data_IF_944704064742
#
_entry.id   IF_944704064742
#
_cell.length_a   1.000
_cell.length_b   1.000
_cell.length_c   1.000
_cell.angle_alpha   90.00
_cell.angle_beta   90.00
_cell.angle_gamma   90.00
#
_symmetry.space_group_name_H-M   'P 1'
#
loop_
_entity.id
_entity.type
_entity.pdbx_description
1 polymer ?
#
# COMPACT_ATOMS: atom_id res chain seq x y z
N UNK A 1 0.10 -22.04 -0.89
CA UNK A 1 -1.51 -21.68 0.10
C UNK A 1 -1.23 -20.17 0.41
N UNK A 2 -2.47 -19.20 0.53
CA UNK A 2 -2.47 -18.55 0.59
C UNK A 2 -2.58 -18.04 2.05
N UNK A 3 -1.43 -17.12 2.27
CA UNK A 3 -1.75 -16.82 4.01
C UNK A 3 -3.24 -15.66 4.60
N UNK A 4 -3.73 -14.96 3.71
CA UNK A 4 -5.10 -14.29 3.51
C UNK A 4 -5.88 -15.22 3.61
N UNK A 5 -7.12 -14.91 5.13
CA UNK A 5 -8.16 -15.93 5.36
C UNK A 5 -9.00 -15.80 3.77
N UNK A 6 -9.01 -16.90 3.35
CA UNK A 6 -10.36 -16.87 2.16
C UNK A 6 -11.38 -16.87 3.20
N UNK A 7 -11.90 -18.37 3.78
CA UNK A 7 -13.02 -18.19 4.27
C UNK A 7 -13.60 -17.07 5.30
N UNK A 8 -12.77 -16.08 5.74
CA UNK A 8 -13.34 -14.32 5.96
C UNK A 8 -14.04 -13.76 5.03
N UNK A 9 -13.06 -13.97 4.09
CA UNK A 9 -13.05 -13.07 2.77
C UNK A 9 -14.56 -13.76 2.23
N UNK A 10 -14.49 -14.82 2.28
CA UNK A 10 -15.54 -14.99 1.71
C UNK A 10 -17.39 -14.59 2.65
N UNK A 11 -16.88 -14.73 3.59
CA UNK A 11 -18.14 -14.03 4.22
C UNK A 11 -18.22 -12.47 4.71
N UNK A 12 -17.48 -11.69 4.13
CA UNK A 12 -17.24 -10.31 3.96
C UNK A 12 -18.31 -10.31 2.82
N UNK A 13 -17.91 -10.83 1.61
CA UNK A 13 -18.67 -10.13 0.05
C UNK A 13 -19.79 -10.44 0.53
N UNK A 14 -20.01 -12.17 1.12
CA UNK A 14 -21.64 -12.57 1.68
C UNK A 14 -22.21 -11.45 2.27
N UNK A 15 -21.51 -10.55 3.47
CA UNK A 15 -22.61 -9.76 4.85
C UNK A 15 -22.77 -8.21 3.49
N UNK A 16 -21.22 -8.19 2.61
CA UNK A 16 -21.54 -6.69 2.28
C UNK A 16 -22.54 -6.17 1.30
N UNK A 17 -23.48 -6.81 1.16
CA UNK A 17 -24.37 -6.97 0.00
C UNK A 17 -24.00 -6.30 -1.28
N UNK A 18 -23.02 -6.91 -2.03
CA UNK A 18 -22.40 -6.51 -3.24
C UNK A 18 -23.42 -7.21 -4.29
N UNK A 19 -23.89 -8.73 -4.12
CA UNK A 19 -24.30 -9.70 -4.70
C UNK A 19 -25.26 -10.11 -3.82
N UNK A 20 -26.40 -10.93 -4.94
CA UNK A 20 -27.25 -12.01 -4.19
C UNK A 20 -26.34 -13.48 -3.79
N UNK A 21 -25.77 -14.05 -4.84
CA UNK A 21 -24.79 -14.84 -4.73
C UNK A 21 -22.87 -14.82 -5.22
N UNK A 22 -22.14 -15.74 -4.22
CA UNK A 22 -20.90 -15.05 -4.51
C UNK A 22 -20.27 -16.58 -4.84
N UNK A 23 -19.90 -16.70 -6.19
CA UNK A 23 -18.95 -17.83 -6.59
C UNK A 23 -17.43 -18.15 -5.39
N UNK A 24 -17.47 -19.38 -5.80
CA UNK A 24 -16.55 -20.25 -5.04
C UNK A 24 -14.98 -20.18 -4.96
N UNK A 25 -15.08 -19.14 -6.63
CA UNK A 25 -13.53 -18.64 -6.81
C UNK A 25 -13.27 -17.36 -5.98
N UNK A 26 -14.65 -16.74 -6.02
CA UNK A 26 -14.41 -14.77 -5.85
C UNK A 26 -13.42 -14.82 -5.01
N UNK A 27 -14.21 -15.16 -3.24
CA UNK A 27 -12.92 -14.93 -1.99
C UNK A 27 -11.35 -15.98 -2.48
N UNK A 28 -10.95 -16.81 -3.14
CA UNK A 28 -9.61 -17.46 -3.06
C UNK A 28 -9.23 -16.45 -4.41
N UNK A 29 -9.74 -15.64 -5.28
CA UNK A 29 -9.11 -14.78 -6.18
C UNK A 29 -8.54 -13.81 -5.75
N UNK A 30 -9.76 -13.04 -5.02
CA UNK A 30 -9.44 -11.74 -3.59
C UNK A 30 -8.83 -11.86 -2.58
N UNK A 31 -8.74 -12.82 -1.93
CA UNK A 31 -7.58 -13.01 -1.01
C UNK A 31 -6.46 -13.30 -1.58
N UNK A 32 -5.93 -13.78 -3.12
CA UNK A 32 -4.93 -13.58 -3.48
C UNK A 32 -3.97 -11.97 -3.75
N UNK A 33 -5.40 -11.31 -4.77
CA UNK A 33 -4.87 -10.19 -4.69
C UNK A 33 -4.28 -9.36 -3.40
N UNK A 34 -5.39 -9.38 -2.48
CA UNK A 34 -5.23 -8.55 -1.31
C UNK A 34 -4.06 -8.88 -0.47
N UNK A 35 -3.39 -10.24 -1.01
CA UNK A 35 -2.27 -10.50 -0.15
C UNK A 35 -0.82 -10.24 -1.13
N UNK A 36 -1.29 -10.10 -2.81
CA UNK A 36 -0.10 -9.67 -3.15
C UNK A 36 0.26 -8.10 -3.16
N UNK A 37 -0.84 -7.63 -3.11
CA UNK A 37 -1.14 -6.06 -3.08
C UNK A 37 -0.13 -5.62 -1.36
N UNK A 38 -0.62 -6.47 -0.61
CA UNK A 38 0.18 -6.09 0.50
C UNK A 38 1.11 -6.00 0.85
N UNK A 39 2.04 -7.65 0.39
CA UNK A 39 3.10 -7.84 0.06
C UNK A 39 4.12 -6.68 -0.68
N UNK A 40 3.60 -6.23 -1.67
CA UNK A 40 4.40 -5.08 -2.31
C UNK A 40 4.62 -3.88 -1.75
N UNK A 41 3.74 -3.42 -1.45
CA UNK A 41 3.67 -2.19 -0.10
C UNK A 41 4.35 -2.65 1.04
N UNK A 42 4.18 -4.04 2.04
CA UNK A 42 5.13 -4.10 2.91
C UNK A 42 6.96 -4.45 2.35
N UNK A 43 7.03 -4.70 1.22
CA UNK A 43 8.65 -5.22 0.84
C UNK A 43 9.52 -3.23 0.23
N UNK A 44 8.32 -2.90 -0.47
CA UNK A 44 8.79 -0.98 -0.22
C UNK A 44 8.55 -0.60 0.57
N UNK A 45 8.08 -0.72 1.84
CA UNK A 45 8.11 -0.21 2.91
C UNK A 45 9.03 -0.45 3.77
N UNK A 46 9.50 -2.06 3.67
CA UNK A 46 10.77 -2.46 4.44
C UNK A 46 12.03 -1.46 4.02
N UNK A 47 11.68 -1.94 2.12
CA UNK A 47 13.23 -1.38 1.68
C UNK A 47 13.34 0.14 2.77
N UNK A 48 12.59 1.33 2.31
CA UNK A 48 12.15 2.06 3.12
C UNK A 48 12.92 2.34 4.30
N UNK A 49 12.58 1.71 5.23
CA UNK A 49 12.84 1.44 6.62
C UNK A 49 13.80 1.51 6.59
N UNK A 50 15.01 0.32 5.72
CA UNK A 50 16.18 -0.13 6.04
C UNK A 50 17.01 0.61 5.53
N UNK A 51 16.62 2.28 4.43
CA UNK A 51 17.47 3.03 3.87
C UNK A 51 17.35 3.96 4.78
N UNK A 52 16.46 4.11 5.81
CA UNK A 52 16.51 5.34 7.11
C UNK A 52 17.19 4.26 8.30
N UNK A 53 17.71 3.49 8.45
CA UNK A 53 18.58 2.87 9.36
C UNK A 53 18.11 2.23 10.03
N UNK A 54 16.36 2.01 9.81
CA UNK A 54 15.22 1.39 11.02
C UNK A 54 14.74 -0.02 10.53
N UNK A 55 14.72 -0.61 11.46
CA UNK A 55 14.23 -2.31 11.58
C UNK A 55 12.60 -2.32 11.51
N UNK A 56 12.04 -1.13 12.15
CA UNK A 56 10.91 -0.86 11.75
C UNK A 56 10.05 -0.02 11.26
N UNK A 57 9.02 -0.69 10.45
CA UNK A 57 7.80 0.23 9.58
C UNK A 57 6.98 1.05 10.40
N UNK A 58 7.57 2.45 9.80
CA UNK A 58 6.41 3.14 10.66
C UNK A 58 5.49 4.09 9.30
N UNK A 59 4.35 4.65 9.94
CA UNK A 59 3.62 5.63 8.72
C UNK A 59 4.64 6.35 7.75
N UNK A 60 5.86 6.80 7.97
CA UNK A 60 6.66 7.37 7.01
C UNK A 60 6.83 6.69 5.90
N UNK A 61 7.59 5.38 6.45
CA UNK A 61 8.01 4.48 5.14
C UNK A 61 6.97 3.99 4.17
N UNK A 62 5.80 4.14 4.58
CA UNK A 62 4.56 3.73 3.81
C UNK A 62 4.44 4.61 2.95
N UNK A 63 4.28 5.84 3.37
CA UNK A 63 4.14 7.36 2.66
C UNK A 63 5.37 7.23 1.66
N UNK A 64 6.45 6.78 1.73
CA UNK A 64 7.97 7.15 1.09
C UNK A 64 7.85 5.57 0.30
N UNK A 65 7.22 4.95 0.51
CA UNK A 65 7.40 3.24 -0.44
C UNK A 65 5.96 3.65 -1.31
N UNK A 66 5.10 4.23 -0.78
CA UNK A 66 3.47 4.44 -2.28
C UNK A 66 3.92 5.97 -2.40
N UNK A 67 4.37 6.60 -2.60
CA UNK A 67 4.61 8.02 -3.35
C UNK A 67 5.83 7.64 -4.38
N UNK A 68 6.87 6.91 -4.08
CA UNK A 68 7.95 6.92 -4.86
C UNK A 68 7.33 5.70 -6.13
N UNK A 69 6.54 4.96 -5.80
CA UNK A 69 6.38 3.90 -7.24
C UNK A 69 4.80 4.41 -7.70
N UNK A 70 5.29 4.82 -9.21
CA UNK A 70 3.99 4.88 -10.04
C UNK A 70 2.90 4.56 -10.02
N UNK A 71 2.70 2.95 -9.77
CA UNK A 71 1.69 2.40 -9.92
C UNK A 71 0.62 2.37 -8.29
N UNK A 72 1.34 2.56 -7.58
CA UNK A 72 1.07 2.91 -6.05
C UNK A 72 0.74 3.96 -5.50
N UNK A 73 1.26 5.15 -6.50
CA UNK A 73 0.71 6.41 -6.23
C UNK A 73 -0.06 6.84 -7.21
N UNK A 74 -0.35 5.98 -8.02
CA UNK A 74 -1.79 6.12 -9.10
C UNK A 74 -2.86 5.41 -8.20
N UNK A 75 -2.83 4.17 -7.88
CA UNK A 75 -3.82 3.86 -7.50
C UNK A 75 -4.15 4.21 -6.24
N UNK A 76 -3.57 5.23 -5.43
CA UNK A 76 -3.69 5.44 -3.65
C UNK A 76 -3.16 6.97 -4.04
N UNK A 77 -3.85 7.75 -5.10
CA UNK A 77 -3.57 8.96 -5.45
C UNK A 77 -4.54 10.18 -4.38
N UNK A 78 -5.58 9.63 -4.06
CA UNK A 78 -6.81 10.33 -3.24
C UNK A 78 -6.70 10.19 -1.48
N UNK A 79 -5.42 8.65 -1.16
CA UNK A 79 -5.34 8.45 0.20
C UNK A 79 -4.81 9.11 0.87
N UNK A 80 -4.99 9.45 1.98
CA UNK A 80 -4.21 10.19 3.10
C UNK A 80 -3.93 9.22 3.97
N UNK A 81 -2.11 9.25 4.44
CA UNK A 81 -1.66 8.75 5.02
C UNK A 81 -1.36 9.30 6.13
N UNK A 82 -2.02 8.69 7.11
CA UNK A 82 -1.88 9.42 8.55
C UNK A 82 -0.12 9.06 9.08
N UNK A 83 0.41 10.22 9.72
CA UNK A 83 1.15 10.70 10.22
C UNK A 83 2.76 10.31 9.17
N UNK A 84 2.15 10.21 7.92
CA UNK A 84 3.24 10.06 6.47
C UNK A 84 4.03 11.06 6.35
N UNK A 85 3.59 12.19 6.53
CA UNK A 85 4.62 13.07 5.95
C UNK A 85 4.18 13.63 4.31
N UNK A 86 5.09 14.09 3.37
CA UNK A 86 5.10 14.03 2.24
C UNK A 86 6.63 13.72 1.48
N UNK A 87 6.75 13.61 0.13
CA UNK A 87 8.28 12.98 -0.59
C UNK A 87 8.93 14.59 -0.45
N UNK A 88 10.10 14.52 0.60
CA UNK A 88 11.21 15.48 0.23
C UNK A 88 11.43 16.36 -1.31
N UNK A 89 11.11 17.21 -1.12
CA UNK A 89 10.80 17.66 -2.66
C UNK A 89 11.19 19.26 -2.89
N UNK A 90 12.16 20.02 -2.97
CA UNK A 90 12.12 21.58 -3.14
C UNK A 90 12.58 21.72 -4.71
N UNK A 91 11.37 23.05 -4.83
CA UNK A 91 11.28 23.31 -6.09
C UNK A 91 13.15 24.37 -6.17
N UNK A 92 13.57 23.80 -7.71
CA UNK A 92 14.36 24.41 -8.58
C UNK A 92 14.86 25.99 -8.18
N UNK A 93 13.60 26.85 -8.45
CA UNK A 93 13.51 28.27 -7.94
C UNK A 93 13.96 28.86 -6.80
N UNK A 94 13.74 27.92 -5.24
CA UNK A 94 14.11 27.70 -4.06
C UNK A 94 15.42 27.69 -3.46
N UNK A 95 16.18 26.76 -4.58
CA UNK A 95 17.25 26.96 -4.21
C UNK A 95 17.92 28.54 -4.33
N UNK A 96 19.02 28.26 -3.44
CA UNK A 96 19.94 29.42 -3.52
C UNK A 96 21.33 29.60 -4.64
N UNK A 97 21.47 30.63 -5.69
CA UNK A 97 22.45 30.58 -6.82
C UNK A 97 23.36 30.26 -6.76
N UNK A 98 23.92 29.45 -7.83
CA UNK A 98 25.20 28.73 -7.37
C UNK A 98 26.05 29.83 -7.73
N UNK A 99 26.84 30.54 -6.73
CA UNK A 99 28.19 30.98 -7.21
C UNK A 99 28.96 30.21 -7.83
#
# INVERSE_FOLDING_TARGET
GLQFPVGRVHRLLRKGNYAERVGAGAPVYLAAVLEYLTAEILELAGNAARDNKKTRIIPRHLQLAVRNDEELNKLLGGVTIAQGGVLPNIQAVLLPKKT
#
